data_IF_172968189353
#
_entry.id   IF_172968189353
#
_cell.length_a   1.000
_cell.length_b   1.000
_cell.length_c   1.000
_cell.angle_alpha   90.00
_cell.angle_beta   90.00
_cell.angle_gamma   90.00
#
_symmetry.space_group_name_H-M   'P 1'
#
loop_
_entity.id
_entity.type
_entity.pdbx_description
1 polymer ?
#
# COMPACT_ATOMS: atom_id res chain seq x y z
N UNK A 1 3.07 -19.97 -2.41
CA UNK A 1 3.71 -19.08 -1.75
C UNK A 1 4.05 -17.51 -2.53
N UNK A 2 3.41 -17.16 -2.25
CA UNK A 2 3.16 -15.60 -2.92
C UNK A 2 3.19 -14.50 -2.56
N UNK A 3 2.87 -14.68 -0.89
CA UNK A 3 3.10 -12.66 -0.14
C UNK A 3 3.96 -11.83 -0.20
N UNK A 4 5.30 -12.58 -0.60
CA UNK A 4 6.60 -12.04 -0.55
C UNK A 4 6.71 -11.18 -1.64
N UNK A 5 5.79 -11.10 -2.54
CA UNK A 5 5.82 -10.28 -3.64
C UNK A 5 5.09 -8.50 -3.68
N UNK A 6 4.15 -8.80 -3.28
CA UNK A 6 3.25 -7.70 -3.04
C UNK A 6 3.96 -6.53 -1.90
N UNK A 7 4.62 -6.98 -0.56
CA UNK A 7 5.49 -6.44 0.14
C UNK A 7 6.51 -5.93 0.02
N UNK A 8 7.65 -6.73 -0.80
CA UNK A 8 8.77 -6.16 -2.23
C UNK A 8 8.14 -4.75 -2.27
N UNK A 9 7.19 -5.08 -2.69
CA UNK A 9 6.88 -3.70 -4.11
C UNK A 9 6.71 -2.40 -3.32
N UNK A 10 5.76 -2.97 -2.27
CA UNK A 10 5.59 -1.93 -1.31
C UNK A 10 6.75 -1.04 -0.90
N UNK A 11 7.51 -1.86 -0.54
CA UNK A 11 9.03 -1.19 0.74
C UNK A 11 10.22 -0.77 -0.39
N UNK A 12 9.81 -1.46 -1.94
CA UNK A 12 10.32 -0.46 -2.74
C UNK A 12 10.06 0.57 -3.15
N UNK A 13 8.84 1.35 -3.48
CA UNK A 13 8.51 2.21 -3.49
C UNK A 13 8.85 2.97 -2.55
N UNK A 14 8.47 2.53 -0.88
CA UNK A 14 9.02 3.26 0.08
C UNK A 14 10.45 4.03 -0.28
N UNK A 15 11.26 2.67 -0.59
CA UNK A 15 12.46 3.33 -0.48
C UNK A 15 12.94 4.59 -1.48
N UNK A 16 12.29 4.74 -2.66
CA UNK A 16 12.36 6.23 -3.41
C UNK A 16 12.04 7.39 -2.56
N UNK A 17 11.26 7.38 -1.68
CA UNK A 17 10.99 8.93 -0.92
C UNK A 17 11.97 8.57 0.94
N UNK A 18 12.30 7.66 1.25
CA UNK A 18 13.30 7.27 2.24
C UNK A 18 14.47 5.52 2.20
N UNK A 19 15.20 5.70 1.86
CA UNK A 19 15.52 4.43 1.77
C UNK A 19 15.77 3.88 3.34
N UNK A 20 15.87 4.77 4.45
CA UNK A 20 15.34 4.02 5.83
C UNK A 20 14.16 3.17 6.01
N UNK A 21 13.49 3.63 5.14
CA UNK A 21 12.04 2.99 5.50
C UNK A 21 11.82 1.70 4.99
N UNK A 22 12.69 0.90 4.61
CA UNK A 22 13.07 -0.27 4.20
C UNK A 22 12.34 -1.59 4.77
N UNK A 23 12.99 -1.54 6.51
CA UNK A 23 13.07 -2.03 7.39
C UNK A 23 11.87 -1.98 8.73
N UNK A 24 11.57 -1.06 8.33
CA UNK A 24 9.94 -0.95 9.43
C UNK A 24 9.31 -1.88 9.21
N UNK A 25 8.52 -2.31 10.70
CA UNK A 25 7.59 -3.26 10.84
C UNK A 25 6.33 -3.11 9.73
N UNK A 26 6.06 -4.19 9.34
CA UNK A 26 4.91 -3.94 8.64
C UNK A 26 3.46 -3.23 9.15
N UNK A 27 3.31 -3.55 10.30
CA UNK A 27 2.01 -3.17 11.52
C UNK A 27 1.81 -1.65 11.15
N UNK A 28 2.86 -0.93 10.92
CA UNK A 28 3.55 0.62 11.62
C UNK A 28 2.69 1.26 10.98
N UNK A 29 1.83 2.27 11.52
CA UNK A 29 1.16 3.58 10.84
C UNK A 29 2.28 4.68 10.53
N UNK A 30 2.77 4.44 8.74
CA UNK A 30 3.43 5.06 8.30
C UNK A 30 3.28 6.52 8.10
N UNK A 31 2.07 7.10 9.20
CA UNK A 31 2.17 8.89 9.34
C UNK A 31 1.72 8.99 10.62
N UNK A 32 1.08 8.39 11.49
CA UNK A 32 1.17 8.78 12.84
C UNK A 32 2.76 8.58 13.57
N UNK A 33 3.77 7.64 13.25
CA UNK A 33 4.98 7.59 13.31
C UNK A 33 6.08 8.75 12.59
N UNK A 34 5.27 9.35 11.69
CA UNK A 34 5.89 10.81 11.27
C UNK A 34 7.19 9.95 9.94
N UNK A 35 7.07 8.57 9.61
CA UNK A 35 7.66 7.95 8.86
C UNK A 35 7.75 8.65 7.49
N UNK A 36 6.59 8.74 7.03
CA UNK A 36 5.56 9.72 5.86
C UNK A 36 5.10 10.52 6.38
N UNK A 37 5.35 12.00 5.64
CA UNK A 37 3.97 13.04 6.00
C UNK A 37 2.70 12.65 5.01
N UNK A 38 1.61 13.08 5.31
CA UNK A 38 0.69 13.02 4.63
C UNK A 38 0.44 13.52 3.05
N UNK A 39 1.00 15.01 2.80
CA UNK A 39 1.61 14.86 1.17
C UNK A 39 2.33 14.01 0.70
N UNK A 40 3.10 14.07 1.04
CA UNK A 40 4.28 12.58 0.53
C UNK A 40 4.01 11.26 0.57
N UNK A 41 2.45 11.09 1.67
CA UNK A 41 1.77 9.81 1.67
C UNK A 41 1.13 9.60 0.05
N UNK A 42 0.22 10.97 -0.42
CA UNK A 42 -0.32 11.00 -1.58
C UNK A 42 0.38 10.54 -3.13
N UNK A 43 1.63 11.39 -3.03
CA UNK A 43 2.66 10.92 -4.00
C UNK A 43 3.28 9.70 -4.14
N UNK A 44 3.36 8.63 -2.85
CA UNK A 44 3.39 7.36 -2.58
C UNK A 44 2.37 6.68 -2.84
N UNK A 45 1.37 6.77 -2.80
CA UNK A 45 0.04 5.96 -3.26
C UNK A 45 0.21 6.00 -4.64
N UNK A 46 0.40 7.39 -5.17
CA UNK A 46 0.22 7.49 -7.33
C UNK A 46 1.78 6.63 -7.58
N UNK A 47 2.65 6.95 -6.96
CA UNK A 47 3.83 6.02 -7.38
C UNK A 47 4.08 4.29 -7.30
N UNK A 48 2.56 3.54 -6.15
CA UNK A 48 2.00 2.52 -5.98
C UNK A 48 1.17 2.06 -7.04
N UNK A 49 0.30 2.88 -7.77
CA UNK A 49 -0.16 2.86 -8.67
C UNK A 49 0.14 2.42 -9.70
N UNK A 50 0.97 3.70 -10.23
CA UNK A 50 1.90 3.29 -11.09
C UNK A 50 3.04 2.24 -11.18
N UNK A 51 3.50 2.00 -10.20
CA UNK A 51 4.43 0.43 -10.30
C UNK A 51 3.20 -0.89 -10.47
N UNK A 52 2.40 -0.54 -10.35
CA UNK A 52 1.24 -2.04 -9.62
C UNK A 52 0.60 -1.99 -10.77
N UNK A 53 0.56 -1.06 -11.81
CA UNK A 53 -1.08 -0.91 -12.45
C UNK A 53 -2.13 -0.99 -11.90
N UNK A 54 -2.45 -1.13 -10.78
CA UNK A 54 -3.74 -1.07 -10.20
C UNK A 54 -3.99 0.28 -9.01
N UNK A 55 -5.36 0.09 -9.39
CA UNK A 55 -6.11 1.76 -8.92
C UNK A 55 -7.18 1.11 -7.88
N UNK A 56 -7.02 0.62 -6.95
CA UNK A 56 -7.85 0.37 -5.82
C UNK A 56 -9.17 1.30 -5.35
N UNK A 57 -10.26 0.77 -4.98
CA UNK A 57 -11.27 1.75 -4.53
C UNK A 57 -10.54 2.31 -2.81
N UNK A 58 -10.04 3.05 -2.91
CA UNK A 58 -9.48 3.97 -1.68
C UNK A 58 -10.59 4.39 -1.02
N UNK A 59 -11.75 5.14 -1.43
CA UNK A 59 -12.93 5.17 -0.73
C UNK A 59 -13.76 4.23 0.03
N UNK A 60 -13.88 3.31 -0.22
CA UNK A 60 -13.95 1.77 0.20
C UNK A 60 -13.12 1.45 1.50
N UNK A 61 -12.17 1.81 1.76
CA UNK A 61 -10.95 1.01 2.52
C UNK A 61 -10.67 2.28 3.56
N UNK A 62 -10.89 1.54 4.98
CA UNK A 62 -10.92 1.91 6.44
C UNK A 62 -9.29 3.01 6.06
N UNK A 63 -9.40 3.86 6.36
CA UNK A 63 -8.04 4.90 6.59
C UNK A 63 -6.93 4.52 6.90
N UNK A 64 -7.00 3.53 8.37
CA UNK A 64 -6.06 3.08 8.82
C UNK A 64 -5.42 1.88 8.50
N UNK A 65 -5.88 0.72 7.66
CA UNK A 65 -5.46 -0.02 6.25
C UNK A 65 -4.49 0.81 5.47
N UNK A 66 -5.08 2.09 5.07
CA UNK A 66 -3.97 2.64 3.43
C UNK A 66 -2.50 2.93 4.68
N UNK A 67 -2.15 2.95 5.77
CA UNK A 67 -1.35 3.92 6.34
C UNK A 67 -0.10 2.67 7.05
N UNK A 68 -0.37 1.43 6.58
CA UNK A 68 0.25 0.27 6.64
C UNK A 68 0.42 -0.86 5.95
N UNK A 69 2.17 -1.06 5.54
CA UNK A 69 2.85 -1.95 4.78
C UNK A 69 1.76 -3.28 4.60
N UNK A 70 1.39 -3.54 5.58
CA UNK A 70 0.67 -4.73 5.41
C UNK A 70 -0.86 -4.91 4.76
N UNK A 71 -1.50 -3.37 5.60
CA UNK A 71 -3.00 -3.15 4.81
C UNK A 71 -2.71 -2.64 3.16
N UNK A 72 -1.82 -1.84 3.07
CA UNK A 72 -1.25 -1.80 1.72
C UNK A 72 -1.06 -3.10 1.13
N UNK A 73 -0.51 -3.85 1.47
CA UNK A 73 -0.15 -5.28 0.58
C UNK A 73 -1.62 -6.42 0.32
N UNK A 74 -2.12 -5.82 1.60
CA UNK A 74 -3.85 -6.49 1.69
C UNK A 74 -4.81 -6.14 0.41
N UNK A 75 -3.98 -4.72 0.06
CA UNK A 75 -5.20 -3.82 -0.60
C UNK A 75 -5.01 -4.37 -2.29
N UNK A 76 -3.55 -3.49 -2.43
CA UNK A 76 -3.17 -3.72 -3.78
C UNK A 76 -2.64 -5.40 -4.34
N UNK A 77 -2.55 -6.12 -3.11
CA UNK A 77 -1.99 -7.56 -3.83
C UNK A 77 -2.49 -8.88 -3.11
N UNK A 78 -3.77 -8.88 -2.22
CA UNK A 78 -4.70 -9.14 -1.29
C UNK A 78 -5.33 -10.14 -2.88
N UNK A 79 -5.78 -11.88 -2.21
CA UNK A 79 -6.75 -12.48 -3.25
C UNK A 79 -8.00 -12.16 -3.77
N UNK A 80 -8.31 -10.93 -3.17
CA UNK A 80 -9.80 -10.74 -3.27
C UNK A 80 -9.51 -8.98 -3.45
N UNK A 81 -9.76 -8.88 -4.78
CA UNK A 81 -9.84 -8.42 -6.15
C UNK A 81 -11.29 -8.77 -6.40
N UNK A 82 -12.23 -7.82 -5.36
CA UNK A 82 -13.79 -8.10 -5.61
C UNK A 82 -14.00 -8.92 -6.95
N UNK A 83 -13.90 -9.55 -7.52
CA UNK A 83 -14.51 -10.09 -8.92
C UNK A 83 -15.77 -9.18 -8.78
N UNK A 84 -16.10 -8.24 -9.93
CA UNK A 84 -17.16 -7.66 -10.32
C UNK A 84 -17.68 -8.83 -11.04
N UNK A 85 -18.31 -9.76 -9.60
CA UNK A 85 -19.46 -10.64 -10.17
C UNK A 85 -21.24 -10.37 -10.25
N UNK A 86 -21.40 -9.69 -11.69
CA UNK A 86 -22.76 -9.92 -12.43
C UNK A 86 -23.84 -9.43 -11.78
N UNK A 87 -24.78 -8.63 -11.74
CA UNK A 87 -26.24 -8.86 -11.49
C UNK A 87 -26.47 -8.02 -12.47
N UNK A 88 -27.40 -9.50 -12.84
CA UNK A 88 -28.33 -9.99 -14.45
C UNK A 88 -29.54 -8.36 -14.93
#
# INVERSE_FOLDING_TARGET
>A
MSNGNGEAQIREVLSTFHPELVNIPADVDLIDSRLINSLAFITFMQNLIDATGREPDLDSVPIGKLRTIEGLTEIFFGSDAPSAQVAE
#
